data_IF_951181517446
#
_entry.id   IF_951181517446
#
_cell.length_a   1.000
_cell.length_b   1.000
_cell.length_c   1.000
_cell.angle_alpha   90.00
_cell.angle_beta   90.00
_cell.angle_gamma   90.00
#
_symmetry.space_group_name_H-M   'P 1'
#
loop_
_entity.id
_entity.type
_entity.pdbx_description
1 polymer ?
#
# COMPACT_ATOMS: atom_id res chain seq x y z
N UNK A 1 -45.30 -15.84 -65.59
CA UNK A 1 -45.21 -17.16 -64.62
C UNK A 1 -43.68 -16.74 -64.18
N UNK A 2 -43.11 -16.01 -63.55
CA UNK A 2 -41.63 -15.72 -63.30
C UNK A 2 -41.64 -16.46 -62.03
N UNK A 3 -40.13 -17.29 -62.25
CA UNK A 3 -39.64 -18.13 -61.17
C UNK A 3 -38.43 -17.63 -60.32
N UNK A 4 -38.60 -16.95 -59.06
CA UNK A 4 -37.73 -16.35 -58.35
C UNK A 4 -36.38 -16.71 -58.21
N UNK A 5 -35.30 -16.73 -58.27
CA UNK A 5 -34.39 -16.94 -58.27
C UNK A 5 -33.72 -16.70 -56.79
N UNK A 6 -33.49 -18.23 -55.83
CA UNK A 6 -33.25 -17.83 -54.52
C UNK A 6 -31.47 -18.05 -54.25
N UNK A 7 -31.36 -16.73 -54.18
CA UNK A 7 -29.67 -16.43 -53.73
C UNK A 7 -29.41 -17.54 -52.79
N UNK A 8 -28.14 -18.61 -53.35
CA UNK A 8 -27.32 -19.33 -52.24
C UNK A 8 -26.84 -18.26 -51.32
N UNK A 9 -27.31 -18.53 -49.89
CA UNK A 9 -26.26 -17.26 -49.12
C UNK A 9 -25.11 -18.70 -48.52
N UNK A 10 -23.51 -18.21 -49.16
CA UNK A 10 -22.45 -18.97 -48.97
C UNK A 10 -22.38 -18.99 -47.40
N UNK A 11 -22.39 -19.68 -46.25
CA UNK A 11 -21.71 -19.47 -45.05
C UNK A 11 -20.20 -19.51 -45.41
N UNK A 12 -19.68 -18.46 -44.44
CA UNK A 12 -18.35 -18.77 -44.06
C UNK A 12 -17.54 -19.83 -44.01
N UNK A 13 -16.39 -20.56 -44.53
CA UNK A 13 -15.86 -22.08 -44.07
C UNK A 13 -15.66 -21.41 -42.66
N UNK A 14 -15.56 -23.03 -41.34
CA UNK A 14 -15.37 -22.89 -40.60
C UNK A 14 -13.97 -22.54 -40.12
N UNK A 15 -13.26 -22.86 -41.49
CA UNK A 15 -11.86 -21.95 -41.33
C UNK A 15 -11.55 -20.67 -41.35
N UNK A 16 -12.69 -20.13 -41.99
CA UNK A 16 -12.48 -18.70 -42.00
C UNK A 16 -13.14 -17.89 -40.66
N UNK A 17 -13.48 -18.40 -39.97
CA UNK A 17 -14.59 -18.28 -38.84
C UNK A 17 -13.37 -18.67 -37.64
N UNK A 18 -12.93 -19.16 -37.85
CA UNK A 18 -11.36 -19.66 -36.61
C UNK A 18 -10.08 -18.68 -37.22
N UNK A 19 -10.06 -18.20 -38.06
CA UNK A 19 -8.79 -16.84 -38.33
C UNK A 19 -9.44 -15.95 -37.82
N UNK A 20 -10.54 -15.16 -37.94
CA UNK A 20 -11.00 -14.04 -37.16
C UNK A 20 -11.10 -14.14 -36.18
N UNK A 21 -11.30 -15.47 -35.20
CA UNK A 21 -11.16 -15.36 -33.19
C UNK A 21 -9.96 -15.67 -32.78
N UNK A 22 -9.05 -16.05 -33.90
CA UNK A 22 -7.80 -15.72 -33.34
C UNK A 22 -7.12 -14.66 -33.50
N UNK A 23 -7.63 -14.04 -34.98
CA UNK A 23 -6.87 -12.54 -34.83
C UNK A 23 -7.65 -11.61 -33.93
N UNK A 24 -8.75 -11.80 -33.37
CA UNK A 24 -9.49 -10.91 -32.49
C UNK A 24 -8.70 -11.26 -30.88
N UNK A 25 -8.37 -12.48 -30.58
CA UNK A 25 -7.71 -12.78 -29.37
C UNK A 25 -6.74 -12.30 -29.26
N UNK A 26 -5.40 -12.61 -30.59
CA UNK A 26 -4.04 -11.97 -30.59
C UNK A 26 -3.94 -10.11 -30.04
N UNK A 27 -5.31 -9.55 -30.67
CA UNK A 27 -5.12 -8.26 -30.63
C UNK A 27 -5.37 -8.20 -29.13
N UNK A 28 -6.48 -8.30 -28.31
CA UNK A 28 -6.78 -8.07 -26.72
C UNK A 28 -5.45 -8.50 -26.05
N UNK A 29 -5.05 -9.38 -26.49
CA UNK A 29 -3.53 -9.83 -25.53
C UNK A 29 -2.45 -8.56 -26.13
N UNK A 30 -2.34 -7.77 -27.01
CA UNK A 30 -1.52 -6.90 -27.49
C UNK A 30 -1.74 -5.71 -26.99
N UNK A 31 -2.75 -5.15 -26.36
CA UNK A 31 -3.66 -4.34 -25.76
C UNK A 31 -3.21 -3.76 -23.62
N UNK A 32 -2.44 -4.90 -23.39
CA UNK A 32 -2.49 -5.01 -21.98
C UNK A 32 -0.68 -4.70 -21.59
N UNK A 33 0.10 -4.35 -22.64
CA UNK A 33 1.74 -4.11 -21.85
C UNK A 33 1.71 -3.18 -22.58
N UNK A 34 1.76 -1.79 -22.32
CA UNK A 34 2.31 -0.40 -21.77
C UNK A 34 3.34 -1.04 -20.72
N UNK A 35 4.09 -1.52 -20.82
CA UNK A 35 5.37 -0.98 -19.97
C UNK A 35 5.38 0.70 -20.07
N UNK A 36 4.91 1.20 -18.45
CA UNK A 36 5.51 2.52 -18.43
C UNK A 36 6.76 2.44 -18.56
N UNK A 37 7.83 2.77 -19.54
CA UNK A 37 9.13 3.44 -19.11
C UNK A 37 9.33 4.06 -17.98
N UNK A 38 9.82 3.73 -16.81
CA UNK A 38 10.39 4.79 -16.17
C UNK A 38 11.29 6.14 -17.20
N UNK A 39 10.60 7.27 -17.24
CA UNK A 39 10.88 8.23 -17.73
C UNK A 39 12.14 8.65 -16.88
N UNK A 40 13.06 9.25 -17.38
CA UNK A 40 14.14 9.92 -17.13
C UNK A 40 13.63 10.98 -15.69
N UNK A 41 12.44 11.32 -15.34
CA UNK A 41 12.00 12.75 -14.54
C UNK A 41 11.37 12.16 -13.69
N UNK A 42 11.30 10.74 -13.92
CA UNK A 42 10.64 9.94 -12.32
C UNK A 42 11.00 10.38 -10.88
N UNK A 43 10.33 10.84 -9.74
CA UNK A 43 10.67 11.08 -8.74
C UNK A 43 12.37 9.94 -8.04
N UNK A 44 12.02 9.25 -8.38
CA UNK A 44 13.03 8.08 -7.60
C UNK A 44 14.36 8.08 -8.29
N UNK A 45 14.00 8.50 -9.27
CA UNK A 45 16.06 8.88 -10.34
C UNK A 45 16.03 10.05 -10.16
N UNK A 46 15.16 11.20 -9.29
CA UNK A 46 16.40 12.08 -9.05
C UNK A 46 16.91 12.17 -8.42
N UNK A 47 18.28 13.21 -8.13
CA UNK A 47 19.14 13.41 -6.89
C UNK A 47 17.94 13.55 -5.98
N UNK A 48 18.38 13.33 -4.38
CA UNK A 48 17.84 13.39 -3.02
C UNK A 48 18.21 14.97 -2.93
N UNK A 49 17.14 15.27 -3.19
CA UNK A 49 17.25 16.76 -2.36
C UNK A 49 16.70 17.55 -0.85
N UNK A 50 17.29 18.02 -0.23
CA UNK A 50 17.00 18.31 1.02
C UNK A 50 15.33 19.19 0.89
N UNK A 51 14.81 18.81 1.17
CA UNK A 51 13.32 19.97 1.43
C UNK A 51 13.28 20.46 2.83
N UNK A 52 12.81 21.79 2.54
CA UNK A 52 12.56 22.48 3.66
C UNK A 52 11.48 21.52 4.50
N UNK A 53 11.46 22.01 5.90
CA UNK A 53 10.63 21.36 6.93
C UNK A 53 9.14 22.15 6.56
N UNK A 54 7.56 21.80 6.11
CA UNK A 54 6.74 23.05 6.33
C UNK A 54 6.41 23.30 8.00
N UNK A 55 6.23 24.82 7.74
CA UNK A 55 5.56 25.12 9.46
C UNK A 55 3.86 24.84 9.24
N UNK A 56 3.70 24.18 9.99
CA UNK A 56 2.73 23.34 10.28
C UNK A 56 1.27 24.13 11.80
N UNK A 57 0.42 24.67 11.47
CA UNK A 57 0.01 24.75 12.89
C UNK A 57 -0.33 23.56 13.66
N UNK A 58 -0.10 23.65 15.59
CA UNK A 58 -0.30 22.35 16.24
C UNK A 58 0.68 21.18 16.23
N UNK A 59 2.14 22.50 16.35
CA UNK A 59 3.22 21.67 16.63
C UNK A 59 2.89 20.50 17.60
N UNK A 60 2.06 20.58 18.57
CA UNK A 60 2.21 19.92 19.87
C UNK A 60 2.01 18.25 19.36
N UNK A 61 1.19 17.70 18.25
CA UNK A 61 0.95 16.72 18.01
C UNK A 61 2.83 16.24 17.14
N UNK A 62 3.25 17.06 16.34
CA UNK A 62 4.54 16.96 15.57
C UNK A 62 5.53 16.56 16.58
N UNK A 63 5.83 15.91 16.69
CA UNK A 63 7.49 15.19 17.20
C UNK A 63 8.97 15.23 16.87
N UNK A 64 8.88 15.54 15.39
CA UNK A 64 9.78 15.69 14.59
C UNK A 64 9.22 16.32 13.46
N UNK A 65 10.74 16.08 12.34
CA UNK A 65 10.37 16.53 11.11
C UNK A 65 9.12 15.86 9.90
N UNK A 66 9.63 14.48 10.29
CA UNK A 66 8.37 13.67 9.00
C UNK A 66 7.25 14.19 9.62
N UNK A 67 6.83 14.19 10.99
CA UNK A 67 5.49 14.40 11.36
C UNK A 67 5.17 15.91 10.99
N UNK A 68 5.66 16.68 10.58
CA UNK A 68 4.89 18.08 10.01
C UNK A 68 4.50 17.89 8.44
N UNK A 69 5.72 17.20 8.15
CA UNK A 69 5.02 16.51 6.38
C UNK A 69 3.79 15.58 6.45
N UNK A 70 3.64 14.95 7.65
CA UNK A 70 2.02 14.15 7.50
C UNK A 70 1.35 15.21 7.62
N UNK A 71 1.02 16.06 9.05
CA UNK A 71 0.15 17.32 9.31
C UNK A 71 0.41 17.84 7.91
N UNK A 72 1.05 18.44 7.49
CA UNK A 72 0.63 19.06 6.32
C UNK A 72 0.13 18.64 5.08
N UNK A 73 0.25 17.18 4.72
CA UNK A 73 -0.68 16.45 3.71
C UNK A 73 -2.38 16.05 4.50
N UNK A 74 -2.01 15.99 5.91
CA UNK A 74 -3.47 15.79 6.45
C UNK A 74 -4.38 17.23 6.39
N UNK A 75 -3.64 18.15 6.63
CA UNK A 75 -4.60 19.97 6.58
C UNK A 75 -5.13 19.89 4.78
N UNK A 76 -4.07 19.15 3.86
CA UNK A 76 -4.26 19.35 2.45
C UNK A 76 -5.51 19.20 2.36
N UNK A 77 -5.75 17.66 2.79
CA UNK A 77 -6.87 16.94 2.67
C UNK A 77 -7.92 16.73 3.50
N UNK A 78 -7.80 18.54 4.41
CA UNK A 78 -8.92 18.29 5.22
C UNK A 78 -9.18 17.47 6.52
N UNK A 79 -8.39 16.73 6.94
CA UNK A 79 -8.36 15.12 8.01
C UNK A 79 -7.29 16.06 9.13
N UNK A 80 -7.81 15.09 9.89
CA UNK A 80 -7.01 15.46 11.47
C UNK A 80 -6.38 14.09 11.86
N UNK A 81 -4.92 14.32 12.29
CA UNK A 81 -4.59 12.82 13.04
C UNK A 81 -5.66 12.38 14.08
N UNK A 82 -5.75 10.84 13.84
CA UNK A 82 -6.46 10.24 14.78
C UNK A 82 -5.85 9.91 16.16
N UNK A 83 -6.77 9.53 16.90
CA UNK A 83 -6.24 9.63 18.70
C UNK A 83 -5.36 8.00 18.61
N UNK A 84 -4.34 8.69 19.50
CA UNK A 84 -3.30 7.50 19.68
C UNK A 84 -4.11 6.48 20.28
N UNK A 85 -3.81 5.19 19.83
CA UNK A 85 -3.82 3.79 19.82
C UNK A 85 -3.59 3.55 21.83
N UNK A 86 -4.48 2.74 21.91
CA UNK A 86 -4.71 2.29 23.56
C UNK A 86 -3.14 1.38 23.35
N UNK A 87 -3.32 0.84 24.81
CA UNK A 87 -2.10 0.65 25.26
C UNK A 87 -2.04 -1.11 24.42
N UNK A 88 -3.02 -1.85 25.00
CA UNK A 88 -3.15 -3.25 24.15
C UNK A 88 -3.41 -3.09 22.20
N UNK A 89 -3.74 -2.52 21.94
CA UNK A 89 -3.10 -2.06 20.44
C UNK A 89 -1.88 -1.75 20.25
N UNK A 90 -1.17 -0.77 21.14
CA UNK A 90 0.08 -0.59 21.26
C UNK A 90 1.33 -1.72 21.48
N UNK A 91 0.95 -2.50 22.30
CA UNK A 91 2.64 -3.66 22.30
C UNK A 91 1.65 -4.80 21.32
N UNK A 92 0.45 -5.11 20.83
CA UNK A 92 0.44 -5.86 19.49
C UNK A 92 0.93 -5.20 18.55
N UNK A 93 0.86 -4.11 18.32
CA UNK A 93 1.71 -3.85 16.64
C UNK A 93 3.13 -3.83 17.22
N UNK A 94 3.37 -3.23 18.02
CA UNK A 94 5.27 -3.28 18.26
C UNK A 94 5.76 -4.80 18.14
N UNK A 95 5.08 -5.62 18.80
CA UNK A 95 5.81 -7.05 18.55
C UNK A 95 5.52 -7.39 17.51
N UNK A 96 4.77 -7.45 16.48
CA UNK A 96 4.58 -7.80 14.83
C UNK A 96 5.85 -6.97 14.81
N UNK A 97 6.05 -5.77 14.90
CA UNK A 97 6.97 -5.08 13.86
C UNK A 97 7.78 -5.34 14.23
N UNK A 98 8.62 -5.89 15.65
CA UNK A 98 9.94 -6.03 15.86
C UNK A 98 10.55 -7.41 15.67
N UNK A 99 9.54 -8.17 15.98
CA UNK A 99 9.67 -9.91 16.45
C UNK A 99 8.57 -10.67 15.24
N UNK A 100 7.68 -10.04 14.75
CA UNK A 100 6.60 -10.89 13.50
C UNK A 100 6.27 -11.84 14.59
N UNK A 101 6.00 -11.59 15.85
CA UNK A 101 5.29 -12.47 16.31
C UNK A 101 4.22 -11.83 17.15
N UNK A 102 2.95 -12.25 17.90
CA UNK A 102 1.79 -11.61 18.66
C UNK A 102 2.47 -12.15 20.28
N UNK A 103 2.34 -10.91 20.64
CA UNK A 103 2.75 -10.41 22.59
C UNK A 103 1.74 -11.57 23.40
N UNK A 104 2.48 -12.73 24.48
CA UNK A 104 2.04 -13.11 25.03
C UNK A 104 0.39 -12.35 25.66
N UNK A 105 -0.52 -13.17 26.45
CA UNK A 105 -1.93 -12.12 27.03
C UNK A 105 -1.36 -11.50 28.05
N UNK A 106 -0.36 -12.75 29.25
CA UNK A 106 0.72 -12.14 30.57
C UNK A 106 1.12 -10.69 30.02
N UNK A 107 2.01 -11.05 28.79
CA UNK A 107 3.29 -9.29 28.39
C UNK A 107 1.92 -8.20 27.60
N UNK A 108 0.71 -8.12 27.33
CA UNK A 108 -0.14 -7.21 27.18
C UNK A 108 -0.56 -6.69 28.68
N UNK A 109 -0.97 -7.66 29.24
CA UNK A 109 -1.74 -7.54 30.95
C UNK A 109 -0.62 -6.86 31.48
N UNK A 110 0.95 -7.10 31.31
CA UNK A 110 1.55 -6.59 32.18
C UNK A 110 1.64 -4.80 31.82
N UNK A 111 2.08 -4.73 30.60
CA UNK A 111 1.89 -3.53 29.93
C UNK A 111 0.72 -2.97 30.13
N UNK A 112 -0.62 -3.19 29.88
CA UNK A 112 -1.27 -2.40 30.24
C UNK A 112 -1.75 -1.68 31.39
N UNK A 113 -0.97 -2.45 32.41
CA UNK A 113 -0.83 -2.23 34.22
C UNK A 113 0.09 -1.57 34.30
N UNK A 114 1.28 -1.17 33.80
CA UNK A 114 2.47 -0.52 33.97
C UNK A 114 2.13 0.88 33.95
N UNK A 115 2.56 1.82 35.21
CA UNK A 115 1.63 2.94 34.77
C UNK A 115 3.07 4.07 34.81
N UNK A 116 4.21 3.46 34.26
CA UNK A 116 5.62 4.39 34.66
C UNK A 116 5.45 4.77 33.17
N UNK A 117 6.35 5.81 33.41
CA UNK A 117 6.22 6.85 32.15
C UNK A 117 7.26 6.08 31.00
N UNK A 118 7.93 5.47 31.13
CA UNK A 118 8.68 4.52 30.48
C UNK A 118 8.52 3.06 30.28
N UNK A 119 7.13 3.31 30.26
CA UNK A 119 6.93 1.81 30.32
C UNK A 119 6.60 0.71 28.96
N UNK A 120 6.62 2.52 27.82
CA UNK A 120 6.72 2.06 26.40
C UNK A 120 8.22 2.09 25.88
N UNK A 121 8.83 2.47 25.96
CA UNK A 121 10.45 2.39 26.02
C UNK A 121 10.80 0.99 26.37
N UNK A 122 10.42 0.49 27.92
CA UNK A 122 11.00 -0.79 28.49
C UNK A 122 10.67 -1.73 27.64
N UNK A 123 9.29 -1.68 26.83
CA UNK A 123 9.02 -2.76 26.16
C UNK A 123 9.29 -3.29 24.61
N UNK A 124 10.70 -1.73 24.40
CA UNK A 124 10.94 -1.84 23.14
C UNK A 124 12.34 -2.81 23.23
N UNK A 125 13.21 -1.69 24.08
CA UNK A 125 13.92 -2.77 24.71
C UNK A 125 14.23 -4.14 24.50
N UNK A 126 13.59 -4.53 25.43
CA UNK A 126 13.17 -5.93 25.92
C UNK A 126 12.80 -6.74 24.09
N UNK A 127 12.25 -6.14 23.40
CA UNK A 127 11.96 -6.73 21.71
C UNK A 127 12.92 -6.57 21.10
N UNK A 128 14.11 -5.40 21.77
CA UNK A 128 14.96 -5.51 20.64
C UNK A 128 15.98 -6.22 21.20
N UNK A 129 15.80 -6.66 22.51
CA UNK A 129 17.02 -7.50 23.26
C UNK A 129 16.22 -8.99 22.73
N UNK A 130 15.59 -9.11 22.34
CA UNK A 130 15.13 -10.64 21.69
C UNK A 130 15.55 -11.30 20.55
N UNK A 131 15.75 -12.79 20.87
CA UNK A 131 16.66 -13.43 20.29
C UNK A 131 15.35 -13.22 18.22
N UNK A 132 14.31 -13.42 18.12
CA UNK A 132 13.75 -13.02 17.19
C UNK A 132 13.65 -11.47 16.73
N UNK A 133 14.04 -10.43 17.24
CA UNK A 133 14.75 -9.55 16.44
C UNK A 133 15.50 -9.58 15.25
N UNK A 134 15.16 -9.48 13.95
CA UNK A 134 15.64 -9.18 12.72
C UNK A 134 16.43 -10.88 11.84
N UNK A 135 14.78 -11.36 12.48
CA UNK A 135 14.89 -12.67 12.08
C UNK A 135 13.15 -12.69 11.03
#
# INVERSE_FOLDING_TARGET
MSMAKLSKISWPSRIAARAVLTALVAGLISAHTEEKKADANWWSLQPVQRTEVPLVPNQKWARNPIDAFVLATLKEHKLTPSNAANRATLIRRLSYDLTGLPPAPTEVQTFVNDKAPNAYEKVVDRLLASPHYGE
#
